data_IF_741079194479
#
_entry.id   IF_741079194479
#
_cell.length_a   1.000
_cell.length_b   1.000
_cell.length_c   1.000
_cell.angle_alpha   90.00
_cell.angle_beta   90.00
_cell.angle_gamma   90.00
#
_symmetry.space_group_name_H-M   'P 1'
#
loop_
_entity.id
_entity.type
_entity.pdbx_description
1 polymer ?
#
# COMPACT_ATOMS: atom_id res chain seq x y z
N UNK A 1 0.88 0.82 -16.26
CA UNK A 1 2.14 1.30 -15.72
C UNK A 1 2.54 -0.54 -15.19
N UNK A 2 3.79 -0.88 -14.94
CA UNK A 2 4.45 -2.06 -14.94
C UNK A 2 3.90 -2.62 -13.19
N UNK A 3 3.65 -3.48 -13.17
CA UNK A 3 3.36 -3.91 -11.74
C UNK A 3 4.24 -4.09 -10.73
N UNK A 4 5.53 -4.12 -11.36
CA UNK A 4 6.59 -4.33 -10.38
C UNK A 4 7.43 -2.58 -10.39
N UNK A 5 7.41 -2.10 -10.98
CA UNK A 5 7.44 -0.21 -11.09
C UNK A 5 6.40 0.20 -9.64
N UNK A 6 5.27 -0.35 -10.04
CA UNK A 6 4.31 0.06 -8.94
C UNK A 6 4.65 -0.43 -8.09
N UNK A 7 5.22 -1.73 -7.82
CA UNK A 7 5.44 -2.46 -6.19
C UNK A 7 6.86 -1.42 -5.57
N UNK A 8 7.71 -1.12 -6.27
CA UNK A 8 8.99 -0.68 -5.81
C UNK A 8 8.87 0.87 -5.60
N UNK A 9 7.76 1.65 -6.61
CA UNK A 9 7.47 3.27 -5.63
C UNK A 9 6.30 3.00 -4.68
N UNK A 10 5.82 2.24 -4.21
CA UNK A 10 5.09 1.66 -2.92
C UNK A 10 5.84 1.24 -2.24
N UNK A 11 6.59 0.70 -2.03
CA UNK A 11 7.69 -0.05 -0.68
C UNK A 11 8.51 1.13 -0.71
N UNK A 12 9.69 1.99 -1.57
CA UNK A 12 10.26 3.45 -1.08
C UNK A 12 8.91 3.92 -0.50
N UNK A 13 8.04 4.54 -0.95
CA UNK A 13 6.92 5.10 -0.02
C UNK A 13 7.02 4.50 1.17
N UNK A 14 6.43 3.14 1.16
CA UNK A 14 6.31 2.81 3.07
C UNK A 14 7.28 2.48 4.06
N UNK A 15 8.76 2.97 3.53
CA UNK A 15 9.81 2.95 3.49
C UNK A 15 9.71 4.27 4.69
N UNK A 16 8.98 5.28 4.22
CA UNK A 16 8.95 6.55 4.67
C UNK A 16 7.70 6.70 6.31
N UNK A 17 7.24 5.44 6.21
CA UNK A 17 6.17 5.28 7.12
C UNK A 17 5.94 4.86 7.67
N UNK A 18 6.88 3.64 7.82
CA UNK A 18 6.97 2.30 8.39
C UNK A 18 7.54 2.36 9.55
N UNK A 19 7.48 1.36 10.78
CA UNK A 19 8.27 1.48 12.17
C UNK A 19 9.43 1.44 11.84
N UNK A 20 10.33 1.98 12.64
CA UNK A 20 12.01 2.37 12.11
C UNK A 20 12.42 1.00 12.18
N UNK A 21 13.51 0.24 11.87
CA UNK A 21 13.74 -1.11 11.77
C UNK A 21 13.15 -2.06 10.76
N UNK A 22 11.77 -1.96 10.49
CA UNK A 22 11.15 -2.85 9.73
C UNK A 22 11.97 -3.07 8.19
N UNK A 23 12.04 -4.42 7.47
CA UNK A 23 12.53 -4.38 6.30
C UNK A 23 11.65 -4.88 5.70
N UNK A 24 10.84 -4.18 4.69
CA UNK A 24 9.83 -4.07 3.79
C UNK A 24 10.66 -5.08 2.68
N UNK A 25 11.52 -5.16 2.55
CA UNK A 25 12.20 -5.70 1.21
C UNK A 25 12.08 -7.69 1.24
N UNK A 26 11.95 -7.61 2.70
CA UNK A 26 12.29 -9.41 3.34
C UNK A 26 10.66 -9.09 3.63
N UNK A 27 9.46 -8.70 3.40
CA UNK A 27 8.38 -9.04 4.07
C UNK A 27 7.62 -9.60 2.91
N UNK A 28 7.05 -10.73 3.59
CA UNK A 28 5.97 -11.10 2.29
C UNK A 28 4.54 -10.20 1.73
N UNK A 29 4.14 -10.31 0.50
CA UNK A 29 3.35 -9.02 0.18
C UNK A 29 2.02 -9.72 0.41
N UNK A 30 1.52 -11.04 1.30
CA UNK A 30 0.00 -11.03 1.73
C UNK A 30 0.31 -11.12 3.41
N UNK A 31 1.12 -10.17 3.51
CA UNK A 31 1.33 -10.53 5.35
C UNK A 31 0.81 -8.97 5.31
N UNK A 32 -0.53 -8.56 6.57
CA UNK A 32 -1.28 -7.70 7.10
C UNK A 32 0.15 -6.52 7.92
N UNK A 33 0.68 -5.50 7.18
CA UNK A 33 1.58 -4.62 7.74
C UNK A 33 1.39 -4.44 8.95
N UNK A 34 0.15 -3.98 9.53
CA UNK A 34 -0.42 -3.54 10.53
C UNK A 34 -0.39 -4.47 11.79
N UNK A 35 -1.09 -5.78 11.36
CA UNK A 35 -0.92 -6.92 12.49
C UNK A 35 0.37 -7.51 12.81
N UNK A 36 1.64 -6.87 11.96
CA UNK A 36 2.72 -7.01 11.95
C UNK A 36 3.51 -6.09 12.66
N UNK A 37 2.41 -5.17 12.88
CA UNK A 37 3.63 -3.93 13.51
C UNK A 37 4.29 -3.17 12.85
N UNK A 38 4.06 -3.33 11.47
CA UNK A 38 5.63 -2.56 10.30
C UNK A 38 4.43 -1.35 10.16
N UNK A 39 3.71 -0.86 10.52
CA UNK A 39 2.94 0.42 9.85
C UNK A 39 1.73 0.14 11.09
N UNK A 40 1.48 1.59 11.66
CA UNK A 40 0.33 1.92 12.08
C UNK A 40 -1.16 2.28 11.16
N UNK A 41 -1.80 2.78 12.04
CA UNK A 41 -3.01 3.10 11.25
C UNK A 41 -3.08 5.06 10.82
N UNK A 42 -1.88 5.17 11.44
CA UNK A 42 -1.83 6.59 10.91
C UNK A 42 -1.14 6.20 9.09
N UNK A 43 -0.01 5.50 8.98
CA UNK A 43 0.53 5.13 7.81
C UNK A 43 -0.36 4.27 7.11
N UNK A 44 -1.38 3.71 7.33
CA UNK A 44 -2.52 3.16 6.44
C UNK A 44 -3.28 4.91 5.98
N UNK A 45 -3.65 5.74 6.13
CA UNK A 45 -4.40 6.84 6.39
C UNK A 45 -3.01 7.83 4.69
N UNK A 46 -1.99 7.59 5.46
CA UNK A 46 -0.93 8.08 4.24
C UNK A 46 -1.14 7.77 3.21
N UNK A 47 -0.90 5.69 3.31
CA UNK A 47 -0.90 4.47 2.17
C UNK A 47 -2.15 5.47 1.07
N UNK A 48 -3.41 5.60 1.17
CA UNK A 48 -4.52 6.14 0.81
C UNK A 48 -4.40 7.07 0.05
N UNK A 49 -4.16 8.12 0.64
CA UNK A 49 -3.16 9.21 0.28
C UNK A 49 -2.70 9.38 -1.15
N UNK A 50 -1.45 8.29 -0.90
CA UNK A 50 -0.66 7.93 -1.87
C UNK A 50 -0.64 7.68 -2.86
N UNK A 51 -1.95 6.63 -2.74
CA UNK A 51 -2.87 6.04 -3.79
C UNK A 51 -3.69 7.11 -4.64
N UNK A 52 -4.28 7.64 -4.25
CA UNK A 52 -5.14 8.89 -4.68
C UNK A 52 -3.87 10.26 -5.71
N UNK A 53 -3.30 10.70 -4.85
CA UNK A 53 -1.97 11.50 -5.57
C UNK A 53 -0.95 10.88 -6.88
N UNK A 54 -0.91 9.57 -6.57
CA UNK A 54 0.20 9.10 -7.35
C UNK A 54 -0.42 8.46 -8.82
N UNK A 55 -1.97 7.38 -8.26
CA UNK A 55 -2.34 6.50 -9.24
C UNK A 55 -3.64 6.83 -9.67
N UNK A 56 -4.20 7.73 -8.71
CA UNK A 56 -5.49 8.53 -9.39
C UNK A 56 -6.59 7.67 -8.50
N UNK A 57 -6.41 6.34 -7.56
CA UNK A 57 -7.00 5.67 -6.78
C UNK A 57 -7.97 6.22 -6.18
N UNK A 58 -9.43 6.44 -6.58
CA UNK A 58 -10.51 6.77 -5.45
C UNK A 58 -11.18 5.83 -5.30
N UNK A 59 -10.95 5.44 -3.33
CA UNK A 59 -11.50 3.70 -2.96
C UNK A 59 -12.64 3.77 -2.99
N UNK A 60 -13.30 5.16 -2.97
CA UNK A 60 -14.90 5.11 -3.15
C UNK A 60 -15.63 4.35 -4.34
N UNK A 61 -14.94 5.07 -5.28
CA UNK A 61 -15.69 4.94 -6.38
C UNK A 61 -15.23 3.45 -6.49
N UNK A 62 -13.97 3.20 -6.09
CA UNK A 62 -13.92 1.70 -6.71
C UNK A 62 -14.19 0.82 -5.70
N UNK A 63 -14.72 1.18 -4.83
CA UNK A 63 -15.53 0.16 -3.94
C UNK A 63 -14.77 -0.76 -3.51
N UNK A 64 -13.29 0.25 -2.97
CA UNK A 64 -12.23 -0.78 -2.30
C UNK A 64 -12.18 -0.46 -0.53
N UNK A 65 -12.44 -1.33 -0.01
CA UNK A 65 -12.20 -1.88 1.96
C UNK A 65 -11.18 -0.57 2.36
N UNK A 66 -10.82 -0.09 3.01
CA UNK A 66 -9.48 0.16 3.32
C UNK A 66 -8.99 -0.77 4.34
N UNK A 67 -9.89 -1.53 4.68
CA UNK A 67 -9.29 -3.26 5.50
C UNK A 67 -8.08 -3.70 4.22
N UNK A 68 -8.56 -3.91 3.19
CA UNK A 68 -7.72 -4.17 1.96
C UNK A 68 -6.42 -3.63 1.69
N UNK A 69 -6.33 -2.69 2.36
CA UNK A 69 -4.62 -1.88 1.98
C UNK A 69 -3.79 -2.19 2.64
N UNK A 70 -4.21 -3.04 4.27
CA UNK A 70 -2.96 -3.66 5.37
C UNK A 70 -1.96 -4.51 4.54
N UNK A 71 -2.40 -5.13 3.19
CA UNK A 71 -1.18 -5.38 2.92
C UNK A 71 -0.32 -5.01 1.71
N UNK A 72 0.88 -5.85 1.09
CA UNK A 72 1.50 -5.13 -0.17
C UNK A 72 0.58 -5.75 -1.88
N UNK A 73 0.04 -6.88 -1.14
CA UNK A 73 -0.50 -7.56 -2.03
C UNK A 73 -2.10 -6.47 -2.64
N UNK A 74 -2.55 -6.33 -1.09
CA UNK A 74 -4.10 -5.67 -1.27
C UNK A 74 -3.64 -4.04 -2.08
N UNK A 75 -2.52 -3.49 -1.67
CA UNK A 75 -2.14 -1.97 -2.36
C UNK A 75 -2.06 -2.34 -3.57
N UNK A 76 -1.13 -3.96 -4.08
CA UNK A 76 -1.17 -3.63 -5.60
C UNK A 76 -2.69 -3.23 -5.87
N UNK A 77 -3.21 -4.72 -5.92
CA UNK A 77 -4.60 -4.91 -6.33
C UNK A 77 -5.46 -3.99 -6.99
N UNK A 78 -5.23 -2.99 -5.32
CA UNK A 78 -6.25 -1.20 -5.49
C UNK A 78 -5.34 -0.78 -6.76
N UNK A 79 -4.29 -0.40 -7.04
CA UNK A 79 -3.55 -0.02 -8.17
C UNK A 79 -3.94 -0.33 -9.49
N UNK A 80 -3.78 -1.86 -9.73
CA UNK A 80 -4.57 -2.25 -10.64
C UNK A 80 -5.50 -1.88 -10.70
N UNK A 81 -6.57 -1.98 -10.33
CA UNK A 81 -8.28 -1.86 -10.27
C UNK A 81 -8.40 -0.09 -10.78
N UNK A 82 -7.72 0.90 -10.46
CA UNK A 82 -7.58 1.70 -11.00
C UNK A 82 -6.84 2.62 -12.10
N UNK A 83 -5.81 1.43 -12.83
CA UNK A 83 -5.92 1.47 -13.88
C UNK A 83 -6.24 0.70 -14.65
N UNK A 84 -7.35 -0.02 -14.45
CA UNK A 84 -7.84 -0.60 -15.23
C UNK A 84 -9.04 -0.08 -16.05
#
# INVERSE_FOLDING_TARGET
MDQQEARSGLVDFLRTVATPGCNLEEVDDGINLIDAGMIDSFALIQVIYYLEQNHGCDLNALGIDPADLGSIKGILAAIQRAND
#
